data_IF_670846558636
#
_entry.id   IF_670846558636
#
_cell.length_a   1.000
_cell.length_b   1.000
_cell.length_c   1.000
_cell.angle_alpha   90.00
_cell.angle_beta   90.00
_cell.angle_gamma   90.00
#
_symmetry.space_group_name_H-M   'P 1'
#
loop_
_entity.id
_entity.type
_entity.pdbx_description
1 polymer ?
#
# COMPACT_ATOMS: atom_id res chain seq x y z
N UNK A 1 27.05 53.93 -74.85
CA UNK A 1 25.94 55.11 -75.15
C UNK A 1 25.35 55.25 -74.27
N UNK A 2 25.29 56.40 -73.74
CA UNK A 2 24.40 57.76 -73.62
C UNK A 2 22.67 57.49 -72.56
N UNK A 3 22.83 58.05 -71.34
CA UNK A 3 22.44 59.32 -71.23
C UNK A 3 20.96 59.34 -71.14
N UNK A 4 20.62 59.80 -69.78
CA UNK A 4 20.61 60.90 -68.88
C UNK A 4 19.55 61.07 -68.37
N UNK A 5 19.68 61.85 -67.10
CA UNK A 5 19.57 62.71 -66.40
C UNK A 5 17.85 63.05 -66.33
N UNK A 6 17.36 63.22 -64.70
CA UNK A 6 16.58 64.64 -64.33
C UNK A 6 15.08 64.15 -64.03
N UNK A 7 14.96 64.16 -63.01
CA UNK A 7 14.88 65.16 -62.18
C UNK A 7 12.54 65.64 -61.24
N UNK A 8 12.35 65.09 -60.71
CA UNK A 8 11.67 65.94 -59.54
C UNK A 8 11.12 65.40 -58.12
N UNK A 9 11.51 66.07 -57.01
CA UNK A 9 10.88 66.01 -56.09
C UNK A 9 9.35 66.37 -56.32
N UNK A 10 8.35 65.58 -55.32
CA UNK A 10 7.30 65.21 -54.74
C UNK A 10 7.29 64.53 -53.33
N UNK A 11 7.10 65.46 -52.30
CA UNK A 11 6.54 65.11 -51.51
C UNK A 11 5.78 64.41 -50.79
N UNK A 12 5.32 63.05 -50.27
CA UNK A 12 4.28 62.62 -50.19
C UNK A 12 3.93 62.46 -48.49
N UNK A 13 3.19 62.78 -47.65
CA UNK A 13 2.89 62.57 -46.37
C UNK A 13 3.05 60.94 -45.73
N UNK A 14 3.83 60.85 -45.07
CA UNK A 14 4.06 59.90 -43.81
C UNK A 14 3.05 59.53 -42.78
N UNK A 15 1.92 58.66 -42.84
CA UNK A 15 0.72 57.76 -42.93
C UNK A 15 1.67 56.82 -41.84
N UNK A 16 1.89 57.06 -40.72
CA UNK A 16 2.22 56.18 -39.43
C UNK A 16 1.46 54.83 -39.40
N UNK A 17 1.07 53.84 -39.92
CA UNK A 17 0.11 53.06 -39.24
C UNK A 17 1.25 52.02 -37.94
N UNK A 18 0.13 52.61 -37.04
CA UNK A 18 0.91 51.28 -35.58
C UNK A 18 0.29 50.39 -36.03
N UNK A 19 0.77 49.00 -36.27
CA UNK A 19 0.94 47.54 -36.19
C UNK A 19 0.80 47.27 -34.64
N UNK A 20 -0.12 47.63 -33.96
CA UNK A 20 -0.62 46.94 -32.73
C UNK A 20 -0.55 45.00 -32.61
N UNK A 21 1.05 44.68 -32.23
CA UNK A 21 1.32 43.36 -32.39
C UNK A 21 0.63 43.07 -30.80
N UNK A 22 -0.58 41.99 -31.38
CA UNK A 22 -1.21 41.34 -29.77
C UNK A 22 -0.14 40.10 -29.50
N UNK A 23 0.55 40.26 -29.06
CA UNK A 23 1.35 38.95 -27.97
C UNK A 23 0.26 38.49 -27.16
N UNK A 24 0.00 37.85 -27.95
CA UNK A 24 -1.14 36.50 -26.47
C UNK A 24 -0.12 35.61 -26.12
N UNK A 25 0.73 36.12 -25.19
CA UNK A 25 1.61 35.17 -23.80
C UNK A 25 0.44 34.19 -23.31
N UNK A 26 0.86 33.33 -23.86
CA UNK A 26 0.05 31.80 -22.77
C UNK A 26 0.77 32.00 -21.78
N UNK A 27 -0.39 32.53 -20.61
CA UNK A 27 0.20 32.11 -19.15
C UNK A 27 0.03 30.59 -19.05
N UNK A 28 1.46 30.11 -18.92
CA UNK A 28 1.77 28.78 -18.60
C UNK A 28 0.99 28.93 -16.82
N UNK A 29 0.19 28.27 -16.90
CA UNK A 29 -0.13 28.46 -15.31
C UNK A 29 0.12 27.25 -14.21
N UNK A 30 1.16 28.00 -14.09
CA UNK A 30 2.40 27.65 -12.33
C UNK A 30 1.06 26.41 -11.52
N UNK A 31 0.97 25.76 -11.83
CA UNK A 31 0.59 25.09 -10.63
C UNK A 31 0.48 25.66 -9.15
N UNK A 32 -0.58 26.14 -8.80
CA UNK A 32 -0.19 26.90 -7.57
C UNK A 32 0.25 25.57 -6.17
N UNK A 33 0.77 25.97 -5.38
CA UNK A 33 1.37 25.05 -4.30
C UNK A 33 0.51 24.69 -3.49
N UNK A 34 0.17 23.42 -3.32
CA UNK A 34 -1.03 22.96 -2.76
C UNK A 34 -1.26 23.88 -1.40
N UNK A 35 -2.54 24.07 -0.97
CA UNK A 35 -2.36 25.16 -0.05
C UNK A 35 -3.09 24.06 1.21
N UNK A 36 -2.56 24.21 2.49
CA UNK A 36 -2.53 23.65 4.06
C UNK A 36 -4.15 22.94 4.01
N UNK A 37 -5.42 23.44 3.17
CA UNK A 37 -7.27 22.95 3.04
C UNK A 37 -6.54 21.94 2.28
N UNK A 38 -6.10 21.41 1.38
CA UNK A 38 -6.53 20.25 0.24
C UNK A 38 -6.00 18.73 1.16
N UNK A 39 -5.75 19.17 2.33
CA UNK A 39 -5.83 17.30 3.05
C UNK A 39 -6.54 16.54 2.19
N UNK A 40 -6.29 15.17 2.45
CA UNK A 40 -6.73 13.82 2.15
C UNK A 40 -7.93 13.82 3.44
N UNK A 41 -9.07 14.07 3.56
CA UNK A 41 -9.81 14.18 4.59
C UNK A 41 -11.01 12.67 5.00
N UNK A 42 -10.88 11.53 3.55
CA UNK A 42 -11.42 10.64 3.32
C UNK A 42 -11.01 9.78 2.22
N UNK A 43 -11.46 8.56 2.01
CA UNK A 43 -11.14 7.82 0.90
C UNK A 43 -12.38 6.85 0.57
N UNK A 44 -12.76 6.60 -0.56
CA UNK A 44 -13.69 5.93 -0.99
C UNK A 44 -13.59 4.57 -0.15
N UNK A 45 -12.77 3.82 0.12
CA UNK A 45 -12.64 2.53 1.13
C UNK A 45 -13.37 2.99 2.75
N UNK A 46 -13.44 3.81 2.69
CA UNK A 46 -13.98 4.49 4.26
C UNK A 46 -15.31 4.20 4.45
N UNK A 47 -16.25 4.72 3.75
CA UNK A 47 -17.53 4.10 3.27
C UNK A 47 -18.05 2.51 3.25
N UNK A 48 -16.71 2.34 1.98
CA UNK A 48 -17.31 0.57 1.73
C UNK A 48 -17.48 -0.37 2.87
N UNK A 49 -16.50 0.05 3.85
CA UNK A 49 -15.95 -0.40 4.92
C UNK A 49 -16.95 -0.24 6.37
N UNK A 50 -17.78 0.61 6.28
CA UNK A 50 -18.35 1.33 6.96
C UNK A 50 -17.16 1.32 8.68
N UNK A 51 -16.20 1.93 8.32
CA UNK A 51 -15.03 2.59 9.19
C UNK A 51 -15.56 3.31 10.22
N UNK A 52 -16.83 4.33 10.01
CA UNK A 52 -17.04 5.42 10.61
C UNK A 52 -18.16 4.45 11.58
N UNK A 53 -18.86 3.54 11.49
CA UNK A 53 -19.02 2.42 12.22
C UNK A 53 -18.05 2.04 13.21
N UNK A 54 -17.26 1.72 12.59
CA UNK A 54 -16.39 0.51 13.39
C UNK A 54 -15.64 1.40 14.62
N UNK A 55 -14.87 2.53 13.89
CA UNK A 55 -14.96 3.84 14.89
C UNK A 55 -15.53 3.90 16.27
N UNK A 56 -16.76 4.23 15.75
CA UNK A 56 -17.59 5.29 16.41
C UNK A 56 -18.14 3.63 17.82
N UNK A 57 -17.55 2.51 17.91
CA UNK A 57 -17.42 1.52 18.66
C UNK A 57 -16.25 1.19 19.35
N UNK A 58 -15.22 1.99 19.19
CA UNK A 58 -14.19 2.11 19.83
C UNK A 58 -12.97 1.10 19.24
N UNK A 59 -13.30 0.67 18.24
CA UNK A 59 -12.62 -0.48 17.49
C UNK A 59 -11.53 0.47 16.34
N UNK A 60 -10.33 0.90 16.92
CA UNK A 60 -9.27 1.46 16.60
C UNK A 60 -7.84 0.88 16.48
N UNK A 61 -7.50 0.08 16.60
CA UNK A 61 -6.51 -0.83 16.64
C UNK A 61 -5.29 -0.84 18.14
N UNK A 62 -5.60 -0.34 18.93
CA UNK A 62 -5.28 -0.01 20.05
C UNK A 62 -4.31 -1.07 20.87
N UNK A 63 -3.28 -0.94 20.75
CA UNK A 63 -2.26 -2.27 21.46
C UNK A 63 -1.33 -3.14 20.42
N UNK A 64 -2.10 -2.52 19.25
CA UNK A 64 -1.60 -3.68 17.82
C UNK A 64 -0.58 -2.81 17.30
N UNK A 65 0.56 -3.60 17.45
CA UNK A 65 2.05 -2.86 16.55
C UNK A 65 1.71 -3.26 15.31
N UNK A 66 2.07 -2.44 13.93
CA UNK A 66 1.98 -2.98 12.61
C UNK A 66 3.53 -2.19 12.52
N UNK A 67 4.13 -3.76 11.49
CA UNK A 67 5.07 -3.31 10.58
C UNK A 67 4.45 -3.00 8.96
N UNK A 68 5.43 -1.86 8.62
CA UNK A 68 5.14 -1.37 6.88
C UNK A 68 6.39 -1.65 6.45
N UNK A 69 6.69 -2.59 5.56
CA UNK A 69 7.80 -2.81 4.45
C UNK A 69 7.66 -2.10 3.09
N UNK A 70 8.31 -1.04 3.24
CA UNK A 70 7.52 -0.05 2.18
C UNK A 70 9.55 0.36 1.63
N UNK A 71 8.79 1.56 0.69
CA UNK A 71 9.71 2.91 0.68
C UNK A 71 9.44 4.08 1.98
N UNK A 72 10.43 5.60 1.84
CA UNK A 72 10.15 6.09 2.79
C UNK A 72 9.35 6.63 2.70
N UNK A 73 8.50 6.66 4.10
CA UNK A 73 7.61 7.61 4.21
C UNK A 73 7.63 9.18 4.59
N UNK A 74 7.21 10.31 4.22
CA UNK A 74 7.38 11.52 4.58
C UNK A 74 6.32 11.66 5.55
N UNK A 75 6.86 11.64 7.00
CA UNK A 75 5.77 12.15 8.21
C UNK A 75 5.04 13.68 8.58
N UNK A 76 5.55 14.19 7.93
CA UNK A 76 4.97 15.19 7.54
C UNK A 76 4.01 15.71 6.87
N UNK A 77 3.24 14.36 5.78
CA UNK A 77 2.28 14.63 5.29
C UNK A 77 1.47 15.26 6.09
N UNK A 78 -0.28 15.74 5.71
CA UNK A 78 -1.05 16.68 6.19
C UNK A 78 -2.02 15.56 6.90
N UNK A 79 -2.34 14.00 6.18
CA UNK A 79 -2.51 13.32 6.51
C UNK A 79 -2.17 11.97 7.46
N UNK A 80 -0.92 12.22 7.89
CA UNK A 80 -0.14 11.55 8.67
C UNK A 80 0.06 12.50 10.36
N UNK A 81 -1.01 13.61 9.97
CA UNK A 81 -0.46 14.10 11.34
C UNK A 81 -1.20 13.74 12.26
N UNK A 82 -0.63 13.34 13.78
CA UNK A 82 -1.47 12.57 15.01
C UNK A 82 -1.02 11.30 15.04
N UNK A 83 -0.56 10.64 13.84
CA UNK A 83 -0.71 9.12 13.51
C UNK A 83 0.70 8.64 14.44
N UNK A 84 0.94 7.75 15.29
CA UNK A 84 2.00 7.00 15.90
C UNK A 84 2.62 6.31 14.56
N UNK A 85 3.64 6.79 14.43
CA UNK A 85 4.74 6.07 13.44
C UNK A 85 5.94 6.36 14.09
N UNK A 86 6.99 5.01 14.06
CA UNK A 86 8.27 5.08 14.15
C UNK A 86 8.77 4.74 12.73
N UNK A 87 9.81 5.51 11.74
CA UNK A 87 10.22 5.25 10.80
C UNK A 87 11.73 4.72 11.01
N UNK A 88 11.82 3.61 10.75
CA UNK A 88 13.43 2.96 10.48
C UNK A 88 14.04 2.60 9.10
N UNK A 89 15.03 3.05 8.71
CA UNK A 89 15.89 3.30 7.84
C UNK A 89 17.07 2.34 8.22
N UNK A 90 16.75 0.57 7.59
CA UNK A 90 17.40 -0.41 7.90
C UNK A 90 19.17 -0.21 6.69
N UNK A 91 18.71 0.61 5.59
CA UNK A 91 19.72 1.09 4.52
C UNK A 91 19.31 2.41 3.75
N UNK A 92 20.34 2.69 3.75
CA UNK A 92 20.11 4.32 3.05
C UNK A 92 20.57 4.49 1.70
N UNK A 93 19.56 5.01 0.76
CA UNK A 93 19.56 4.81 -0.32
C UNK A 93 18.51 5.97 -0.88
N UNK A 94 18.40 6.51 -2.64
CA UNK A 94 17.94 7.70 -3.13
C UNK A 94 16.83 6.63 -3.43
N UNK A 95 15.66 7.22 -2.98
CA UNK A 95 14.24 6.73 -3.23
C UNK A 95 13.94 7.27 -4.51
N UNK A 96 13.19 6.71 -5.18
CA UNK A 96 12.50 7.13 -5.97
C UNK A 96 11.46 7.64 -6.01
N UNK A 97 11.01 9.32 -6.72
CA UNK A 97 9.39 9.74 -5.86
C UNK A 97 8.40 9.23 -5.83
N UNK A 98 8.32 8.17 -7.12
CA UNK A 98 6.80 7.65 -7.01
C UNK A 98 7.12 6.57 -5.57
N UNK A 99 7.99 5.94 -5.23
CA UNK A 99 8.24 5.27 -3.80
C UNK A 99 7.93 5.78 -2.63
N UNK A 100 8.50 7.21 -2.70
CA UNK A 100 7.87 8.00 -1.11
C UNK A 100 6.69 8.37 -1.46
N UNK A 101 6.06 8.54 -2.54
CA UNK A 101 4.79 8.61 -2.67
C UNK A 101 3.34 7.88 -2.29
N UNK A 102 3.93 6.11 -2.65
CA UNK A 102 3.54 5.27 -2.82
C UNK A 102 3.19 4.87 -1.04
N UNK A 103 4.38 4.91 -0.53
CA UNK A 103 5.19 4.60 1.00
C UNK A 103 3.87 5.36 1.74
N UNK A 104 3.87 6.59 1.55
CA UNK A 104 3.33 7.69 2.28
C UNK A 104 1.78 7.25 2.13
N UNK A 105 1.38 6.62 0.97
CA UNK A 105 -0.19 6.54 0.67
C UNK A 105 -0.38 5.18 1.56
N UNK A 106 0.37 4.24 1.39
CA UNK A 106 0.30 3.27 2.43
C UNK A 106 0.15 3.23 3.76
N UNK A 107 0.92 4.03 4.18
CA UNK A 107 0.91 4.31 5.77
C UNK A 107 0.02 5.13 6.08
N UNK A 108 -0.73 6.19 5.33
CA UNK A 108 -1.81 6.75 5.08
C UNK A 108 -3.07 6.11 5.35
N UNK A 109 -3.09 4.85 4.37
CA UNK A 109 -4.74 3.56 4.63
C UNK A 109 -4.36 3.19 5.80
N UNK A 110 -3.01 2.92 6.75
CA UNK A 110 -3.06 2.21 7.85
C UNK A 110 -3.19 3.00 8.96
N UNK A 111 -3.19 3.94 9.39
CA UNK A 111 -2.73 4.75 10.37
C UNK A 111 -3.15 6.25 10.28
N UNK A 112 -3.82 6.50 9.03
CA UNK A 112 -4.45 8.16 9.62
C UNK A 112 -5.34 8.16 10.20
N UNK A 113 -5.57 9.54 10.93
CA UNK A 113 -6.36 9.72 11.81
C UNK A 113 -7.96 10.00 11.22
N UNK A 114 -7.66 10.67 10.10
CA UNK A 114 -9.02 10.47 8.76
C UNK A 114 -9.18 9.49 8.39
N UNK A 115 -8.82 8.77 8.29
CA UNK A 115 -9.44 7.67 7.05
C UNK A 115 -8.05 6.27 7.07
N UNK A 116 -7.24 5.95 8.35
CA UNK A 116 -7.31 4.79 8.56
C UNK A 116 -7.77 3.83 8.91
N UNK A 117 -7.98 2.57 8.95
CA UNK A 117 -8.10 1.38 9.22
C UNK A 117 -7.64 1.07 10.84
N UNK A 118 -6.83 1.03 11.04
CA UNK A 118 -5.79 0.93 12.26
C UNK A 118 -5.91 2.82 13.21
N UNK A 119 -6.17 3.80 13.47
CA UNK A 119 -6.02 5.12 13.29
C UNK A 119 -4.75 5.37 14.84
N UNK A 120 -5.31 4.24 15.98
CA UNK A 120 -4.46 3.86 17.07
C UNK A 120 -3.87 3.03 17.11
N UNK A 121 -3.40 2.09 16.42
CA UNK A 121 -2.21 0.87 16.32
C UNK A 121 -0.73 1.81 15.97
N UNK A 122 0.07 1.35 16.57
CA UNK A 122 1.62 1.61 16.32
C UNK A 122 2.17 1.13 15.23
N UNK A 123 2.01 2.17 13.99
CA UNK A 123 3.00 1.57 12.72
C UNK A 123 4.74 1.93 12.86
N UNK A 124 5.33 0.86 12.85
CA UNK A 124 6.75 1.04 12.37
C UNK A 124 7.06 0.54 10.98
N UNK A 125 7.46 1.72 10.31
CA UNK A 125 7.94 1.79 8.71
C UNK A 125 9.04 1.45 9.01
N UNK A 126 9.19 0.66 7.70
CA UNK A 126 10.91 0.12 7.45
C UNK A 126 11.00 0.65 5.63
N UNK A 127 12.11 1.51 5.77
CA UNK A 127 12.33 1.92 4.20
C UNK A 127 13.47 1.04 3.90
N UNK A 128 12.95 0.71 2.74
CA UNK A 128 13.89 -0.38 2.27
C UNK A 128 13.37 -0.07 0.77
N UNK A 129 14.99 -0.09 -0.33
CA UNK A 129 14.88 -0.12 -1.66
C UNK A 129 13.74 -0.82 -2.34
N UNK A 130 13.29 -0.47 -3.54
CA UNK A 130 12.43 -1.35 -4.10
C UNK A 130 12.86 -1.51 -5.44
N UNK A 131 13.08 -2.40 -6.74
CA UNK A 131 13.10 -2.53 -7.81
C UNK A 131 13.61 -1.15 -8.83
N UNK A 132 13.01 -0.40 -8.49
CA UNK A 132 13.07 0.71 -9.38
C UNK A 132 14.20 2.11 -8.84
N UNK A 133 14.75 1.42 -7.41
CA UNK A 133 15.52 2.52 -5.90
C UNK A 133 17.13 2.48 -6.39
N UNK A 134 17.94 2.97 -6.89
CA UNK A 134 19.19 2.81 -6.93
C UNK A 134 20.01 2.16 -5.51
N UNK A 135 20.20 0.63 -5.61
CA UNK A 135 20.82 0.37 -4.51
C UNK A 135 22.24 0.47 -4.07
N UNK A 136 22.16 1.52 -2.64
CA UNK A 136 23.31 1.36 -2.24
C UNK A 136 22.94 1.46 -0.73
N UNK A 137 22.97 0.07 -0.59
CA UNK A 137 23.01 0.27 0.90
C UNK A 137 24.32 -0.92 1.52
N UNK A 138 24.93 0.56 1.99
CA UNK A 138 26.48 0.53 2.57
C UNK A 138 26.94 0.28 3.91
N UNK A 139 25.54 0.03 4.72
CA UNK A 139 26.31 0.26 6.32
C UNK A 139 25.90 -1.56 6.87
N UNK A 140 25.27 -2.34 6.66
CA UNK A 140 25.71 -3.39 7.04
C UNK A 140 25.28 -4.97 6.12
N UNK A 141 26.07 -5.51 6.22
CA UNK A 141 26.18 -6.96 5.39
C UNK A 141 25.34 -8.41 6.23
N UNK A 142 24.80 -7.78 7.55
CA UNK A 142 23.63 -8.78 7.46
C UNK A 142 22.28 -8.47 7.48
N UNK A 143 22.12 -6.79 7.13
CA UNK A 143 20.64 -5.96 6.35
C UNK A 143 20.94 -5.78 4.71
N UNK A 144 22.08 -6.64 4.10
CA UNK A 144 22.52 -6.84 2.37
C UNK A 144 20.67 -6.48 1.73
N UNK A 145 20.53 -5.52 1.31
CA UNK A 145 19.35 -5.74 0.42
C UNK A 145 18.25 -6.31 1.01
N UNK A 146 17.42 -5.99 1.90
CA UNK A 146 16.03 -6.53 1.90
C UNK A 146 15.22 -6.50 2.78
N UNK A 147 14.12 -6.68 2.09
CA UNK A 147 13.09 -6.75 2.60
C UNK A 147 12.46 -8.09 3.23
N UNK A 148 13.57 -9.40 3.54
CA UNK A 148 14.11 -9.93 4.50
C UNK A 148 14.68 -9.77 5.80
N UNK A 149 15.39 -8.45 5.67
CA UNK A 149 16.34 -7.72 6.67
C UNK A 149 15.10 -7.12 7.85
N UNK A 150 14.15 -6.39 7.56
CA UNK A 150 13.33 -5.91 7.78
C UNK A 150 12.14 -7.14 7.93
N UNK A 151 11.89 -7.92 7.91
CA UNK A 151 10.85 -9.08 7.99
C UNK A 151 11.47 -9.17 9.90
N UNK A 152 13.08 -9.49 9.78
CA UNK A 152 13.32 -10.07 10.96
C UNK A 152 13.42 -8.62 12.14
N UNK A 153 13.99 -7.19 11.53
CA UNK A 153 13.62 -6.40 12.33
C UNK A 153 12.22 -6.24 12.84
N UNK A 154 11.43 -6.31 12.29
CA UNK A 154 9.57 -6.55 12.09
C UNK A 154 9.32 -7.50 13.29
N UNK A 155 10.07 -8.14 13.33
CA UNK A 155 9.91 -9.46 14.76
C UNK A 155 10.37 -9.26 15.94
N UNK A 156 11.81 -8.49 15.69
CA UNK A 156 12.36 -8.39 16.83
C UNK A 156 12.10 -7.09 17.65
N UNK A 157 11.38 -6.20 16.77
CA UNK A 157 10.61 -4.79 16.85
C UNK A 157 8.96 -5.26 18.25
N UNK A 158 8.56 -6.54 17.59
CA UNK A 158 7.52 -6.41 17.96
C UNK A 158 6.51 -6.70 17.25
N UNK A 159 6.51 -6.50 16.18
CA UNK A 159 5.35 -6.40 15.36
C UNK A 159 4.23 -7.35 15.17
N UNK A 160 2.78 -7.60 15.30
CA UNK A 160 2.12 -8.45 15.38
C UNK A 160 2.01 -8.19 13.83
N UNK A 161 1.71 -7.99 12.82
CA UNK A 161 0.80 -7.92 11.46
C UNK A 161 2.15 -7.25 10.61
N UNK A 162 2.55 -7.44 9.65
CA UNK A 162 3.43 -7.01 8.77
C UNK A 162 2.66 -6.87 7.20
N UNK A 163 2.86 -5.93 7.18
CA UNK A 163 2.27 -5.29 5.47
C UNK A 163 3.05 -4.74 4.88
N UNK A 164 3.64 -5.73 3.73
CA UNK A 164 4.32 -5.70 2.39
C UNK A 164 3.64 -5.16 1.22
N UNK A 165 3.76 -3.87 0.68
CA UNK A 165 3.09 -3.48 -0.43
C UNK A 165 4.02 -3.81 -1.27
N UNK A 166 4.45 -4.71 -1.84
CA UNK A 166 5.71 -5.32 -2.59
C UNK A 166 5.27 -6.43 -3.35
N UNK A 167 5.47 -6.88 -5.06
CA UNK A 167 5.50 -8.42 -5.38
C UNK A 167 6.63 -8.22 -6.10
N UNK A 168 7.59 -9.07 -4.93
CA UNK A 168 8.99 -9.22 -5.20
C UNK A 168 9.00 -10.69 -6.09
N UNK A 169 9.86 -10.42 -6.87
CA UNK A 169 9.80 -12.02 -8.48
C UNK A 169 10.95 -12.61 -7.63
N UNK A 170 11.47 -12.46 -6.45
CA UNK A 170 12.33 -13.68 -5.83
C UNK A 170 11.94 -14.07 -5.13
N UNK A 171 11.40 -15.61 -5.41
CA UNK A 171 10.81 -16.37 -3.60
C UNK A 171 11.39 -17.04 -3.17
N UNK A 172 12.80 -17.83 -4.01
CA UNK A 172 13.30 -18.75 -3.77
C UNK A 172 14.44 -18.52 -3.00
N UNK A 173 14.72 -17.63 -2.19
CA UNK A 173 16.55 -17.10 -1.02
C UNK A 173 15.82 -17.62 -0.12
N UNK A 174 16.69 -18.59 0.34
CA UNK A 174 16.58 -19.26 1.56
C UNK A 174 16.78 -18.15 2.87
N UNK A 175 17.09 -17.09 2.64
CA UNK A 175 16.71 -15.94 3.66
C UNK A 175 14.94 -15.56 3.81
N UNK A 176 14.94 -15.22 2.65
CA UNK A 176 12.68 -15.13 2.89
C UNK A 176 12.10 -15.96 3.44
N UNK A 177 12.63 -17.14 2.95
CA UNK A 177 11.76 -18.50 3.49
C UNK A 177 11.74 -18.80 4.78
N UNK A 178 13.30 -18.62 5.61
CA UNK A 178 13.36 -18.81 6.60
C UNK A 178 12.77 -17.65 7.61
N UNK A 179 12.73 -16.29 7.16
CA UNK A 179 11.63 -15.13 7.79
C UNK A 179 10.61 -15.05 8.13
N UNK A 180 9.68 -15.59 6.92
CA UNK A 180 8.69 -16.26 6.61
C UNK A 180 8.07 -17.31 8.10
N UNK A 181 9.14 -18.30 7.92
CA UNK A 181 8.81 -19.71 8.92
C UNK A 181 8.56 -18.93 10.09
N UNK A 182 10.07 -18.45 10.42
CA UNK A 182 9.94 -17.64 11.79
C UNK A 182 8.57 -16.72 12.10
N UNK A 183 8.33 -16.29 11.00
CA UNK A 183 6.86 -15.08 11.39
C UNK A 183 6.15 -15.98 12.00
N UNK A 184 5.86 -16.77 10.76
CA UNK A 184 4.54 -17.97 11.56
C UNK A 184 4.66 -18.10 12.74
N UNK A 185 5.49 -18.91 13.30
CA UNK A 185 6.00 -19.64 14.13
C UNK A 185 5.96 -18.83 15.56
N UNK A 186 6.50 -17.46 15.10
CA UNK A 186 5.94 -16.49 16.28
C UNK A 186 4.87 -15.35 16.47
N UNK A 187 3.85 -16.46 15.64
CA UNK A 187 2.82 -15.98 15.41
C UNK A 187 2.10 -14.35 14.68
N UNK A 188 3.04 -13.75 14.23
CA UNK A 188 3.28 -13.01 13.25
C UNK A 188 2.51 -12.87 12.04
N UNK A 189 1.53 -12.38 11.14
CA UNK A 189 0.13 -12.06 10.48
C UNK A 189 1.27 -11.62 9.41
N UNK A 190 1.79 -11.91 8.04
CA UNK A 190 2.44 -11.19 7.11
C UNK A 190 1.04 -10.95 5.92
N UNK A 191 1.17 -10.13 5.59
CA UNK A 191 0.15 -9.67 4.57
C UNK A 191 0.91 -9.02 3.00
N UNK A 192 0.55 -9.94 2.12
CA UNK A 192 1.15 -9.24 0.58
C UNK A 192 -0.04 -9.57 -0.46
N UNK A 193 0.48 -8.41 -1.48
CA UNK A 193 -0.21 -8.36 -2.39
C UNK A 193 0.09 -9.47 -3.65
N UNK A 194 -0.82 -9.50 -4.49
CA UNK A 194 -0.89 -10.70 -5.75
C UNK A 194 -0.06 -10.31 -6.85
N UNK A 195 -0.20 -9.12 -7.04
CA UNK A 195 0.15 -8.49 -8.03
C UNK A 195 -0.76 -7.92 -9.37
N UNK A 196 -0.59 -6.63 -10.05
CA UNK A 196 -1.04 -5.65 -11.16
C UNK A 196 -1.08 -6.50 -12.45
N UNK A 197 -0.67 -7.32 -12.43
CA UNK A 197 -0.35 -7.99 -14.53
C UNK A 197 -1.62 -8.48 -14.59
N UNK A 198 -3.24 -8.72 -14.34
CA UNK A 198 -4.15 -9.39 -14.87
C UNK A 198 -3.77 -10.50 -14.99
N UNK A 199 -2.95 -11.49 -14.59
CA UNK A 199 -2.80 -12.58 -15.26
C UNK A 199 -2.48 -13.52 -13.43
N UNK A 200 -2.27 -15.16 -13.48
CA UNK A 200 -2.05 -16.09 -12.94
C UNK A 200 -0.60 -15.95 -12.27
N UNK A 201 -0.59 -15.50 -10.78
CA UNK A 201 0.77 -14.96 -10.23
C UNK A 201 1.36 -16.19 -8.97
N UNK A 202 0.77 -16.76 -9.18
CA UNK A 202 1.04 -18.24 -7.95
C UNK A 202 2.50 -18.54 -8.37
N UNK A 203 3.18 -18.68 -7.63
CA UNK A 203 4.73 -18.57 -7.44
C UNK A 203 5.40 -16.89 -7.52
N UNK A 204 4.99 -15.69 -8.46
CA UNK A 204 5.50 -14.76 -8.23
C UNK A 204 5.68 -13.46 -7.55
N UNK A 205 4.77 -14.21 -6.38
CA UNK A 205 4.59 -13.03 -4.93
C UNK A 205 4.55 -13.63 -3.30
N UNK A 206 4.76 -13.10 -2.74
CA UNK A 206 4.88 -13.52 -1.01
C UNK A 206 3.18 -13.79 -0.51
N UNK A 207 2.50 -13.21 -1.46
CA UNK A 207 0.97 -13.69 -1.42
C UNK A 207 0.50 -15.43 -1.64
N UNK A 208 1.66 -15.79 -2.68
CA UNK A 208 1.48 -17.55 -3.01
C UNK A 208 2.11 -18.09 -1.91
N UNK A 209 2.80 -17.84 -0.60
CA UNK A 209 3.87 -18.83 0.44
C UNK A 209 2.91 -19.19 1.58
N UNK A 210 3.24 -20.26 2.17
CA UNK A 210 2.45 -20.65 3.10
C UNK A 210 2.07 -19.56 4.53
N UNK A 211 1.25 -19.76 4.87
CA UNK A 211 0.77 -19.00 6.18
C UNK A 211 0.91 -17.59 5.96
N UNK A 212 0.98 -16.95 4.52
CA UNK A 212 0.96 -15.62 4.49
C UNK A 212 -0.66 -14.94 3.89
N UNK A 213 -0.84 -13.77 4.05
CA UNK A 213 -2.62 -13.60 3.76
C UNK A 213 -2.07 -13.11 2.55
N UNK A 214 -2.44 -13.63 1.29
CA UNK A 214 -2.36 -13.13 -0.03
C UNK A 214 -3.74 -11.73 -0.77
N UNK A 215 -3.44 -10.84 -1.16
CA UNK A 215 -4.51 -9.75 -1.31
C UNK A 215 -4.85 -9.67 -2.71
N UNK A 216 -5.80 -9.71 -3.12
CA UNK A 216 -5.93 -9.11 -4.90
C UNK A 216 -7.03 -7.98 -4.40
N UNK A 217 -6.94 -7.45 -5.57
CA UNK A 217 -8.05 -6.14 -5.42
C UNK A 217 -9.68 -5.79 -6.17
N UNK A 218 -10.26 -5.08 -5.15
CA UNK A 218 -11.43 -4.84 -5.96
C UNK A 218 -11.73 -3.56 -5.97
N UNK A 219 -12.38 -2.62 -6.77
CA UNK A 219 -13.03 -1.48 -6.58
C UNK A 219 -13.85 -1.20 -5.57
N UNK A 220 -14.04 0.18 -5.76
CA UNK A 220 -15.14 0.74 -4.58
C UNK A 220 -16.66 0.14 -4.57
N UNK A 221 -16.66 -0.61 -5.46
CA UNK A 221 -17.99 -0.81 -5.79
C UNK A 221 -18.05 -2.86 -5.50
N UNK A 222 -16.89 -3.16 -5.16
CA UNK A 222 -16.71 -4.84 -4.76
C UNK A 222 -16.62 -5.17 -6.00
N UNK A 223 -15.98 -4.79 -6.99
CA UNK A 223 -16.49 -5.71 -8.32
C UNK A 223 -14.19 -5.78 -8.09
N UNK A 224 -14.43 -7.18 -9.02
CA UNK A 224 -12.66 -7.34 -8.94
C UNK A 224 -11.81 -6.36 -9.95
N UNK A 225 -10.82 -5.97 -9.53
CA UNK A 225 -10.35 -5.08 -10.28
C UNK A 225 -9.35 -5.53 -11.37
N UNK A 226 -10.08 -4.83 -12.63
CA UNK A 226 -9.25 -5.68 -13.99
C UNK A 226 -7.93 -5.37 -14.16
N UNK A 227 -6.99 -4.82 -13.42
CA UNK A 227 -5.39 -4.73 -13.30
C UNK A 227 -4.90 -5.96 -12.49
N UNK A 228 -5.81 -6.42 -11.21
CA UNK A 228 -5.34 -7.36 -10.46
C UNK A 228 -4.94 -8.83 -10.64
N UNK A 229 -3.61 -9.44 -10.02
CA UNK A 229 -3.87 -10.54 -10.52
C UNK A 229 -4.71 -11.69 -9.85
N UNK A 230 -3.87 -12.67 -9.83
CA UNK A 230 -4.78 -13.88 -9.42
C UNK A 230 -3.83 -15.35 -8.94
N UNK A 231 -4.68 -16.30 -8.39
CA UNK A 231 -4.06 -17.50 -8.13
C UNK A 231 -4.20 -17.84 -6.80
N UNK A 232 -3.84 -19.15 -6.04
CA UNK A 232 -3.88 -20.11 -5.55
C UNK A 232 -3.53 -19.45 -3.70
N UNK A 233 -2.75 -18.26 -4.06
CA UNK A 233 -1.94 -17.36 -2.64
C UNK A 233 -3.25 -16.43 -2.19
N UNK A 234 -4.40 -16.16 -2.80
CA UNK A 234 -4.92 -15.72 -2.55
C UNK A 234 -6.08 -15.77 -1.31
N UNK A 235 -6.00 -14.90 -0.29
CA UNK A 235 -7.06 -15.05 1.09
C UNK A 235 -7.85 -14.61 0.96
N UNK A 236 -7.32 -12.71 0.61
CA UNK A 236 -8.95 -12.61 0.71
C UNK A 236 -8.69 -11.26 -0.38
N UNK A 237 -9.69 -9.87 -0.62
CA UNK A 237 -9.36 -9.24 -1.18
C UNK A 237 -9.75 -7.82 -0.65
N UNK A 238 -9.24 -6.81 -1.31
CA UNK A 238 -9.45 -5.41 -0.69
C UNK A 238 -9.19 -4.46 -1.45
N UNK A 239 -10.10 -3.48 -1.23
CA UNK A 239 -10.13 -1.95 -2.08
C UNK A 239 -9.19 -1.63 -2.75
N UNK A 240 -8.39 -1.56 -3.59
CA UNK A 240 -6.98 -1.66 -4.50
C UNK A 240 -7.46 -0.14 -4.84
N UNK A 241 -8.31 0.36 -5.16
CA UNK A 241 -8.74 1.84 -5.56
C UNK A 241 -9.66 2.06 -6.02
N UNK A 242 -10.15 3.48 -6.58
CA UNK A 242 -9.50 4.86 -6.57
C UNK A 242 -8.70 5.17 -4.64
N UNK A 243 -7.68 4.89 -4.85
CA UNK A 243 -7.03 5.82 -3.56
C UNK A 243 -6.55 7.19 -4.00
N UNK A 244 -7.05 7.97 -3.26
CA UNK A 244 -5.73 9.56 -2.86
C UNK A 244 -4.80 9.12 -2.90
N UNK A 245 -3.91 9.52 -3.25
CA UNK A 245 -2.27 9.74 -2.72
C UNK A 245 -2.00 11.45 -3.07
N UNK A 246 -0.95 11.76 -1.90
CA UNK A 246 -0.86 13.42 -2.54
C UNK A 246 0.89 12.70 -2.98
N UNK A 247 1.29 13.42 -4.40
CA UNK A 247 2.84 13.43 -4.71
C UNK A 247 3.71 13.82 -4.24
N UNK A 248 4.29 13.65 -3.41
CA UNK A 248 5.55 13.73 -2.72
C UNK A 248 6.54 15.06 -2.93
N UNK A 249 6.54 15.26 -4.21
CA UNK A 249 7.52 16.66 -4.67
C UNK A 249 6.24 17.91 -4.84
N UNK A 250 5.05 17.39 -5.47
CA UNK A 250 4.54 18.30 -5.75
C UNK A 250 3.02 18.80 -4.68
N UNK A 251 3.01 18.15 -3.51
CA UNK A 251 2.10 18.12 -3.01
C UNK A 251 0.57 18.02 -3.74
N UNK A 252 0.80 17.30 -4.82
CA UNK A 252 -0.77 17.61 -6.08
C UNK A 252 -1.40 16.47 -5.52
N UNK A 253 -2.53 16.25 -5.24
CA UNK A 253 -3.64 15.05 -5.21
C UNK A 253 -3.98 14.05 -6.39
N UNK A 254 -3.52 12.56 -6.73
CA UNK A 254 -4.28 11.95 -7.41
C UNK A 254 -4.55 11.05 -7.50
N UNK A 255 -5.60 10.23 -7.74
CA UNK A 255 -5.91 8.82 -7.58
C UNK A 255 -5.10 7.92 -8.28
N UNK A 256 -4.70 7.01 -7.67
CA UNK A 256 -3.72 5.53 -8.21
C UNK A 256 -5.02 4.52 -7.77
N UNK A 257 -4.16 3.46 -8.03
CA UNK A 257 -4.30 2.33 -7.74
C UNK A 257 -3.63 0.91 -7.85
N UNK A 258 -4.14 0.06 -6.68
CA UNK A 258 -3.40 -1.37 -7.10
C UNK A 258 -3.78 -2.22 -5.74
N UNK A 259 -2.65 -3.11 -5.86
CA UNK A 259 -3.09 -4.37 -4.93
C UNK A 259 -2.18 -4.08 -3.94
N UNK A 260 -1.38 -3.36 -3.71
CA UNK A 260 -0.79 -2.85 -3.03
C UNK A 260 -1.29 -1.66 -1.64
N UNK A 261 -2.07 -1.13 -2.41
CA UNK A 261 -2.91 -0.65 -1.52
C UNK A 261 -3.84 -1.26 -1.36
N UNK A 262 -4.57 -2.76 -1.47
CA UNK A 262 -5.57 -3.54 -0.86
C UNK A 262 -4.85 -4.17 0.31
N UNK A 263 -3.63 -4.47 0.04
CA UNK A 263 -2.68 -4.89 1.21
C UNK A 263 -2.46 -4.25 2.66
N UNK A 264 -2.81 -2.74 2.72
CA UNK A 264 -2.48 -2.55 3.98
C UNK A 264 -4.23 -2.24 4.39
N UNK A 265 -4.94 -2.26 3.45
CA UNK A 265 -6.35 -2.46 4.19
C UNK A 265 -6.63 -3.82 4.25
N UNK A 266 -6.42 -4.79 4.18
CA UNK A 266 -6.70 -6.27 4.80
C UNK A 266 -5.51 -5.89 5.88
N UNK A 267 -4.48 -5.81 6.18
CA UNK A 267 -3.34 -5.44 7.06
C UNK A 267 -4.18 -5.10 8.28
N UNK A 268 -4.59 -3.65 8.11
CA UNK A 268 -5.01 -3.08 9.05
C UNK A 268 -6.87 -3.90 9.74
N UNK A 269 -7.44 -4.30 8.57
CA UNK A 269 -8.45 -4.78 9.00
C UNK A 269 -8.04 -6.17 10.19
N UNK A 270 -6.89 -6.86 9.90
CA UNK A 270 -6.32 -7.99 10.79
C UNK A 270 -5.81 -7.13 11.83
N UNK A 271 -5.45 -6.10 11.72
CA UNK A 271 -4.50 -5.25 13.02
C UNK A 271 -6.10 -4.88 14.44
N UNK A 272 -7.22 -4.46 13.61
CA UNK A 272 -8.31 -4.40 13.95
C UNK A 272 -8.64 -5.75 14.43
N UNK A 273 -8.92 -6.60 14.36
CA UNK A 273 -9.21 -8.08 14.89
C UNK A 273 -8.60 -8.23 16.25
N UNK A 274 -7.02 -8.11 15.72
CA UNK A 274 -5.79 -8.48 16.98
C UNK A 274 -6.14 -7.57 17.91
N UNK A 275 -6.37 -6.25 17.76
CA UNK A 275 -6.94 -5.17 19.03
C UNK A 275 -8.19 -5.89 19.63
N UNK A 276 -9.15 -6.29 18.71
CA UNK A 276 -10.64 -6.32 19.34
C UNK A 276 -10.66 -7.49 20.02
N UNK A 277 -10.06 -8.55 19.77
CA UNK A 277 -9.77 -9.96 19.97
C UNK A 277 -8.27 -10.77 20.71
N UNK A 278 -7.43 -9.97 21.66
CA UNK A 278 -6.14 -10.08 22.30
C UNK A 278 -6.21 -11.08 23.12
N UNK A 279 -7.21 -12.02 23.33
CA UNK A 279 -7.35 -13.46 23.92
C UNK A 279 -6.86 -14.51 22.85
N UNK A 280 -6.90 -14.15 21.48
CA UNK A 280 -7.26 -14.71 20.45
C UNK A 280 -5.77 -15.07 19.65
N UNK A 281 -5.40 -16.86 19.99
CA UNK A 281 -4.07 -16.64 18.95
C UNK A 281 -3.87 -16.27 17.53
N UNK A 282 -2.91 -16.37 16.95
CA UNK A 282 -2.74 -15.86 15.99
C UNK A 282 -3.53 -16.86 14.59
N UNK A 283 -3.68 -17.65 15.18
CA UNK A 283 -4.19 -19.23 13.76
C UNK A 283 -5.60 -18.30 14.04
N UNK A 284 -6.19 -18.39 15.24
CA UNK A 284 -7.30 -18.20 15.52
C UNK A 284 -7.92 -16.91 14.28
N UNK A 285 -7.31 -15.57 14.95
CA UNK A 285 -7.10 -14.87 13.68
C UNK A 285 -7.23 -15.15 12.41
N UNK A 286 -6.32 -15.57 12.01
CA UNK A 286 -6.30 -16.19 10.69
C UNK A 286 -7.48 -17.11 10.08
N UNK A 287 -8.11 -17.87 11.08
CA UNK A 287 -9.09 -18.48 10.97
C UNK A 287 -10.34 -17.58 10.76
N UNK A 288 -10.63 -16.38 11.15
CA UNK A 288 -11.26 -15.94 11.34
C UNK A 288 -11.64 -15.07 10.05
N UNK A 289 -10.08 -14.41 9.20
CA UNK A 289 -10.16 -13.70 8.30
C UNK A 289 -10.81 -15.15 6.85
N UNK A 290 -10.59 -16.21 7.32
CA UNK A 290 -11.19 -17.45 6.23
C UNK A 290 -13.11 -17.49 5.95
N UNK A 291 -13.06 -16.54 7.69
CA UNK A 291 -14.73 -17.43 7.42
C UNK A 291 -15.50 -15.93 7.87
N UNK A 292 -14.50 -14.60 7.52
CA UNK A 292 -15.27 -13.36 7.01
C UNK A 292 -14.96 -12.43 5.76
N UNK A 293 -14.95 -13.44 4.89
CA UNK A 293 -15.19 -13.07 3.70
C UNK A 293 -16.63 -13.01 3.39
N UNK A 294 -16.82 -12.11 1.75
CA UNK A 294 -18.45 -11.45 1.38
C UNK A 294 -18.63 -13.04 0.32
N UNK A 295 -17.72 -14.06 0.22
CA UNK A 295 -18.13 -14.64 -1.17
C UNK A 295 -19.13 -15.70 -0.65
N UNK A 296 -20.28 -15.92 -1.17
CA UNK A 296 -21.13 -16.64 -0.78
C UNK A 296 -20.85 -18.10 -0.42
N UNK A 297 -21.72 -18.65 0.52
CA UNK A 297 -20.91 -20.07 1.94
C UNK A 297 -20.04 -20.11 1.97
N UNK A 298 -18.97 -18.96 1.85
CA UNK A 298 -17.43 -19.00 2.35
C UNK A 298 -16.92 -19.74 1.60
N UNK A 299 -17.34 -19.85 0.25
CA UNK A 299 -16.17 -20.53 -1.17
C UNK A 299 -14.88 -19.62 -1.19
N UNK A 300 -14.18 -20.41 -1.24
CA UNK A 300 -12.67 -20.02 -2.02
C UNK A 300 -12.84 -19.65 -3.37
N UNK A 301 -12.54 -18.91 -3.85
CA UNK A 301 -11.66 -18.74 -5.42
C UNK A 301 -10.26 -18.05 -5.42
N UNK A 302 -9.76 -18.15 -6.96
CA UNK A 302 -8.39 -17.70 -7.41
C UNK A 302 -8.39 -16.87 -7.44
N UNK A 303 -9.59 -15.47 -7.50
CA UNK A 303 -9.75 -13.78 -8.18
C UNK A 303 -9.79 -13.60 -6.61
N UNK A 304 -10.70 -13.78 -5.72
CA UNK A 304 -10.72 -12.86 -4.58
C UNK A 304 -10.54 -13.97 -3.12
N UNK A 305 -9.81 -14.96 -3.21
CA UNK A 305 -9.99 -15.70 -1.95
C UNK A 305 -11.07 -16.32 -1.45
N UNK A 306 -11.40 -15.99 -0.05
CA UNK A 306 -13.00 -16.09 0.68
C UNK A 306 -13.41 -14.53 0.26
N UNK A 307 -13.17 -13.66 -0.17
CA UNK A 307 -13.75 -12.66 -0.57
C UNK A 307 -13.49 -11.31 -0.06
N UNK A 308 -13.86 -10.37 -0.28
CA UNK A 308 -13.33 -9.13 0.49
C UNK A 308 -14.33 -9.53 2.24
N UNK A 309 -13.18 -8.66 3.29
CA UNK A 309 -13.61 -8.90 4.44
C UNK A 309 -14.48 -8.46 4.79
N UNK A 310 -15.62 -8.73 5.81
CA UNK A 310 -16.53 -7.93 6.60
C UNK A 310 -16.39 -7.58 7.50
N UNK A 311 -15.77 -6.53 7.60
CA UNK A 311 -15.89 -5.34 9.25
C UNK A 311 -16.82 -6.04 10.45
N UNK A 312 -18.29 -5.83 10.04
CA UNK A 312 -19.09 -6.58 11.17
C UNK A 312 -18.84 -7.79 11.30
N UNK A 313 -18.94 -8.70 10.39
CA UNK A 313 -18.36 -10.17 10.97
C UNK A 313 -17.31 -10.16 11.58
N UNK A 314 -16.00 -9.59 11.38
CA UNK A 314 -14.37 -9.50 12.23
C UNK A 314 -14.68 -9.30 13.71
N UNK A 315 -15.69 -7.89 14.00
CA UNK A 315 -15.57 -7.35 14.91
C UNK A 315 -16.69 -8.09 16.25
N UNK A 316 -18.05 -8.85 15.64
CA UNK A 316 -19.05 -9.55 16.74
C UNK A 316 -18.42 -11.03 16.27
N UNK A 317 -17.53 -11.46 15.57
CA UNK A 317 -17.35 -13.13 16.14
C UNK A 317 -16.03 -13.19 16.23
N UNK A 318 -16.05 -13.78 17.86
CA UNK A 318 -15.48 -14.27 18.69
C UNK A 318 -14.29 -14.88 18.08
N UNK A 319 -13.28 -15.34 17.53
CA UNK A 319 -12.33 -16.22 17.33
C UNK A 319 -12.01 -17.60 18.03
N UNK A 320 -12.02 -17.27 19.55
CA UNK A 320 -11.19 -18.34 20.42
C UNK A 320 -12.53 -19.53 20.17
N UNK A 321 -13.72 -19.52 19.16
CA UNK A 321 -13.99 -20.35 19.05
C UNK A 321 -13.60 -21.39 18.02
N UNK A 322 -12.59 -20.93 17.13
CA UNK A 322 -11.87 -21.49 15.99
C UNK A 322 -10.84 -22.49 16.55
N UNK A 323 -10.48 -23.46 16.04
CA UNK A 323 -9.33 -24.67 16.59
C UNK A 323 -8.28 -23.55 16.31
N UNK A 324 -7.05 -23.59 17.15
CA UNK A 324 -5.47 -22.73 17.06
C UNK A 324 -4.80 -23.56 15.84
N UNK A 325 -5.33 -23.66 15.05
CA UNK A 325 -4.89 -24.30 13.54
C UNK A 325 -4.46 -23.21 12.33
N UNK A 326 -3.22 -23.16 11.98
CA UNK A 326 -3.17 -22.05 10.93
C UNK A 326 -4.40 -22.73 9.51
N UNK A 327 -5.13 -21.86 9.39
CA UNK A 327 -6.05 -22.52 7.96
C UNK A 327 -5.21 -22.01 6.35
N UNK A 328 -3.85 -21.43 7.06
CA UNK A 328 -3.06 -21.11 5.48
C UNK A 328 -1.79 -21.68 5.64
N UNK A 329 -1.49 -22.65 6.52
CA UNK A 329 -0.10 -23.98 6.38
C UNK A 329 0.30 -24.28 5.09
N UNK A 330 -1.13 -24.67 4.18
CA UNK A 330 -1.34 -25.42 3.20
C UNK A 330 -2.14 -24.52 2.18
N UNK A 331 -1.78 -24.09 1.56
CA UNK A 331 -1.76 -23.21 0.48
C UNK A 331 -2.43 -23.88 -0.82
N UNK A 332 -2.09 -25.28 -1.36
CA UNK A 332 -1.72 -25.80 -2.30
C UNK A 332 -0.51 -26.00 -3.56
N UNK A 333 -0.59 -26.59 -3.87
CA UNK A 333 0.69 -26.24 -5.33
C UNK A 333 2.29 -26.52 -4.18
N UNK A 334 2.48 -26.77 -3.22
CA UNK A 334 4.06 -26.84 -2.89
C UNK A 334 4.41 -26.02 -2.19
N UNK A 335 3.84 -24.91 -1.49
CA UNK A 335 4.34 -23.23 -1.27
C UNK A 335 4.85 -24.08 0.11
N UNK A 336 5.78 -23.62 0.89
CA UNK A 336 6.80 -23.84 2.21
C UNK A 336 6.92 -22.53 2.51
N UNK A 337 7.57 -22.35 3.27
CA UNK A 337 7.52 -22.95 4.63
C UNK A 337 6.73 -23.47 5.70
N UNK A 338 6.72 -24.60 6.52
CA UNK A 338 6.02 -24.50 7.39
C UNK A 338 6.73 -24.05 8.76
N UNK A 339 6.00 -23.85 9.92
CA UNK A 339 6.40 -23.70 11.19
C UNK A 339 7.25 -24.68 11.72
N UNK A 340 6.87 -25.97 11.54
CA UNK A 340 7.52 -26.85 11.46
C UNK A 340 9.03 -27.28 11.11
N UNK A 341 8.97 -26.64 9.66
CA UNK A 341 10.17 -26.46 9.26
C UNK A 341 11.40 -25.13 9.94
N UNK A 342 11.16 -24.53 11.42
CA UNK A 342 11.70 -23.69 11.68
C UNK A 342 12.40 -24.53 12.82
N UNK A 343 11.97 -25.45 13.39
CA UNK A 343 11.99 -26.10 14.81
C UNK A 343 13.53 -26.64 15.00
#
# INVERSE_FOLDING_TARGET
SNAGVAGRAARALTTAACALALATGALAATPAPARADDTITTQEYFSYYHLDSTRAKGYTGTGVTIAMIDGPVDTSAPELVGANITVKTPCEYEAAKNTRTHATAVASILVSKNYGLAPDATLIAYSTPSADDEESCTHDEKLKSSSYGAFELAMNDGAQVISYSRSDYNHEQAPLKWAIARAMAQGVIIVGPIGNDARDENHLSLAWWSGTVGVSAVDSTGEFASYSSWGQGVVAAGVGGPIKARDYDTGTITDTQGTSFATPIVAGQIALARSRWPEATPNQILQLVTHSGLNLNNEWNQYTGYGVLNMGRMMKTDPTQFPDENPLADKGGGSTPTPAEVQ
#
